data_IF_549499141442
#
_entry.id   IF_549499141442
#
_cell.length_a   1.000
_cell.length_b   1.000
_cell.length_c   1.000
_cell.angle_alpha   90.00
_cell.angle_beta   90.00
_cell.angle_gamma   90.00
#
_symmetry.space_group_name_H-M   'P 1'
#
loop_
_entity.id
_entity.type
_entity.pdbx_description
1 polymer ?
#
# COMPACT_ATOMS: atom_id res chain seq x y z
N UNK A 1 3.02 -14.33 12.46
CA UNK A 1 4.40 -14.12 13.45
C UNK A 1 4.54 -12.61 12.57
N UNK A 2 5.65 -12.03 13.46
CA UNK A 2 6.18 -10.85 13.30
C UNK A 2 7.48 -10.54 12.50
N UNK A 3 7.20 -10.07 11.04
CA UNK A 3 8.01 -10.36 9.99
C UNK A 3 8.37 -8.67 9.33
N UNK A 4 10.02 -8.63 9.38
CA UNK A 4 10.30 -7.09 8.83
C UNK A 4 10.25 -5.73 9.64
N UNK A 5 10.31 -4.85 9.24
CA UNK A 5 10.45 -3.54 9.89
C UNK A 5 10.16 -2.32 9.61
N UNK A 6 9.76 -2.36 7.99
CA UNK A 6 9.23 -1.27 7.26
C UNK A 6 7.84 -1.18 7.52
N UNK A 7 7.61 0.19 7.18
CA UNK A 7 6.18 0.46 7.33
C UNK A 7 5.53 0.99 8.94
N UNK A 8 4.26 0.62 8.82
CA UNK A 8 3.95 1.08 10.69
C UNK A 8 2.90 -0.26 11.21
N UNK A 9 2.53 0.14 11.94
CA UNK A 9 1.37 -0.81 12.63
C UNK A 9 1.64 -1.88 12.69
N UNK A 10 0.65 -2.51 12.12
CA UNK A 10 0.06 -4.03 11.49
C UNK A 10 0.82 -4.48 10.08
N UNK A 11 1.84 -4.18 9.98
CA UNK A 11 2.44 -4.36 8.54
C UNK A 11 3.04 -5.22 8.70
N UNK A 12 4.51 -5.26 9.73
CA UNK A 12 4.74 -6.69 9.81
C UNK A 12 4.18 -7.78 10.26
N UNK A 13 3.03 -8.18 10.44
CA UNK A 13 1.75 -9.15 10.55
C UNK A 13 0.70 -9.35 9.16
N UNK A 14 0.69 -8.45 8.83
CA UNK A 14 -0.04 -8.62 7.31
C UNK A 14 0.47 -9.06 6.45
N UNK A 15 0.14 -10.36 6.02
CA UNK A 15 0.61 -11.17 4.73
C UNK A 15 0.26 -10.56 3.58
N UNK A 16 0.61 -10.51 2.10
CA UNK A 16 0.30 -10.15 1.55
C UNK A 16 0.64 -11.80 0.23
N UNK A 17 -0.96 -12.62 0.30
CA UNK A 17 -0.76 -14.09 -0.42
C UNK A 17 0.02 -14.04 -1.99
N UNK A 18 -0.36 -12.88 -2.94
CA UNK A 18 0.04 -13.00 -3.95
C UNK A 18 1.90 -12.54 -4.00
N UNK A 19 2.11 -11.93 -2.67
CA UNK A 19 3.31 -11.59 -3.08
C UNK A 19 4.61 -13.03 -1.96
N UNK A 20 3.77 -13.61 -1.31
CA UNK A 20 4.66 -14.49 0.20
C UNK A 20 5.10 -13.43 1.43
N UNK A 21 5.18 -12.60 1.48
CA UNK A 21 5.34 -11.17 2.14
C UNK A 21 4.37 -11.00 2.86
N UNK A 22 5.36 -9.96 4.11
CA UNK A 22 4.28 -9.19 4.91
C UNK A 22 4.21 -7.69 4.28
N UNK A 23 3.43 -6.72 4.70
CA UNK A 23 3.98 -5.36 4.41
C UNK A 23 5.38 -4.99 5.09
N UNK A 24 4.90 -5.52 6.14
CA UNK A 24 7.15 -5.05 6.93
C UNK A 24 8.06 -5.92 6.43
N UNK A 25 7.74 -6.59 5.42
CA UNK A 25 8.78 -7.08 4.66
C UNK A 25 9.17 -6.25 3.38
N UNK A 26 7.89 -5.58 2.86
CA UNK A 26 8.21 -4.54 1.77
C UNK A 26 8.64 -3.45 1.45
N UNK A 27 9.92 -3.07 0.33
CA UNK A 27 9.65 -1.54 0.73
C UNK A 27 8.87 -0.64 0.37
N UNK A 28 8.92 0.77 0.08
CA UNK A 28 7.92 1.56 -0.07
C UNK A 28 7.09 1.49 -1.53
N UNK A 29 8.14 1.11 -2.43
CA UNK A 29 7.77 0.82 -3.88
C UNK A 29 6.99 -0.81 -4.00
N UNK A 30 7.51 -1.75 -3.88
CA UNK A 30 7.11 -3.05 -3.12
C UNK A 30 5.65 -3.10 -3.04
N UNK A 31 5.20 -2.00 -1.68
CA UNK A 31 3.82 -1.85 -0.97
C UNK A 31 3.04 -1.04 -1.58
N UNK A 32 3.45 -0.10 -2.46
CA UNK A 32 2.54 0.58 -3.70
C UNK A 32 2.00 -0.46 -5.11
N UNK A 33 2.25 -1.45 -5.37
CA UNK A 33 1.97 -2.64 -5.87
C UNK A 33 0.90 -3.19 -5.00
N UNK A 34 0.59 -3.32 -4.18
CA UNK A 34 -0.28 -4.12 -3.24
C UNK A 34 -1.35 -3.77 -2.22
N UNK A 35 -0.72 -2.44 -1.67
CA UNK A 35 -1.72 -1.63 -0.44
C UNK A 35 -3.11 -1.34 -0.95
N UNK A 36 -3.71 -1.16 -0.11
CA UNK A 36 -5.17 -0.67 -0.56
C UNK A 36 -5.21 0.53 -0.66
N UNK A 37 -4.57 1.61 -0.07
CA UNK A 37 -4.20 2.87 0.01
C UNK A 37 -3.19 3.38 -1.65
N UNK A 38 -3.09 2.61 -1.95
CA UNK A 38 -2.01 2.93 -3.68
C UNK A 38 -3.26 2.45 -4.33
N UNK A 39 -4.28 1.07 -4.15
CA UNK A 39 -4.89 1.13 -4.91
C UNK A 39 -6.14 2.13 -4.80
N UNK A 40 -6.77 2.36 -3.70
CA UNK A 40 -7.89 3.44 -3.62
C UNK A 40 -7.21 4.91 -4.11
N UNK A 41 -5.79 5.25 -4.07
CA UNK A 41 -5.37 6.86 -4.81
C UNK A 41 -5.27 6.21 -6.59
N UNK A 42 -4.74 5.39 -6.56
CA UNK A 42 -5.13 5.35 -8.29
C UNK A 42 -6.53 5.40 -8.83
N UNK A 43 -7.68 4.42 -8.09
CA UNK A 43 -9.40 4.94 -8.27
C UNK A 43 -9.69 6.08 -7.83
N UNK A 44 -9.46 6.99 -7.47
CA UNK A 44 -9.97 8.24 -6.97
C UNK A 44 -9.05 9.31 -8.38
N UNK A 45 -7.71 9.13 -8.95
CA UNK A 45 -7.08 9.94 -9.60
C UNK A 45 -7.76 9.62 -10.99
N UNK A 46 -8.08 8.03 -11.49
CA UNK A 46 -8.91 7.72 -12.91
C UNK A 46 -9.89 8.26 -12.46
N UNK A 47 -11.06 8.48 -11.59
CA UNK A 47 -12.10 8.73 -11.76
C UNK A 47 -12.22 10.45 -12.02
N UNK A 48 -11.40 11.06 -11.70
CA UNK A 48 -11.18 12.71 -11.79
C UNK A 48 -11.50 13.06 -10.72
N UNK A 49 -11.44 12.88 -9.74
CA UNK A 49 -12.09 13.39 -8.35
C UNK A 49 -10.87 14.30 -7.80
N UNK A 50 -9.87 14.50 -7.98
CA UNK A 50 -9.28 15.90 -7.79
C UNK A 50 -8.94 17.17 -9.18
N UNK A 51 -9.93 16.59 -10.04
CA UNK A 51 -9.88 17.73 -11.26
C UNK A 51 -10.21 19.28 -11.06
N UNK A 52 -10.67 19.46 -9.63
CA UNK A 52 -11.93 20.30 -9.54
C UNK A 52 -10.98 20.72 -8.09
N UNK A 53 -9.79 20.31 -7.43
CA UNK A 53 -9.27 20.76 -5.92
C UNK A 53 -8.37 22.16 -6.68
N UNK A 54 -8.67 23.23 -5.97
CA UNK A 54 -7.54 24.46 -6.50
C UNK A 54 -6.24 24.11 -5.69
N UNK A 55 -5.38 24.35 -7.06
CA UNK A 55 -3.73 24.25 -6.49
C UNK A 55 -2.89 25.51 -6.03
#
# INVERSE_FOLDING_TARGET
EWRGHAGFGYDPVFLVPEAGTTFGEMSADEKAQYSHRARAVRAMLAAGALDHLPV
#
